data_IF_829762826579
#
_entry.id   IF_829762826579
#
_cell.length_a   1.000
_cell.length_b   1.000
_cell.length_c   1.000
_cell.angle_alpha   90.00
_cell.angle_beta   90.00
_cell.angle_gamma   90.00
#
_symmetry.space_group_name_H-M   'P 1'
#
loop_
_entity.id
_entity.type
_entity.pdbx_description
1 polymer ?
#
# COMPACT_ATOMS: atom_id res chain seq x y z
N UNK A 1 -45.40 -70.34 -18.51
CA UNK A 1 -44.77 -69.83 -17.43
C UNK A 1 -43.96 -68.83 -17.84
N UNK A 2 -44.72 -67.26 -17.84
CA UNK A 2 -44.23 -66.09 -18.42
C UNK A 2 -44.53 -65.22 -17.06
N UNK A 3 -42.89 -64.97 -16.67
CA UNK A 3 -42.64 -64.21 -15.59
C UNK A 3 -42.38 -62.79 -16.34
N UNK A 4 -43.80 -62.42 -15.73
CA UNK A 4 -43.62 -60.65 -15.77
C UNK A 4 -42.63 -59.82 -14.78
N UNK A 5 -41.80 -58.89 -15.45
CA UNK A 5 -40.88 -58.28 -15.17
C UNK A 5 -41.56 -57.27 -14.59
N UNK A 6 -41.93 -56.75 -13.28
CA UNK A 6 -42.13 -55.24 -12.85
C UNK A 6 -41.17 -54.10 -13.31
N UNK A 7 -41.63 -53.11 -13.87
CA UNK A 7 -40.67 -52.13 -13.74
C UNK A 7 -40.53 -51.30 -12.57
N UNK A 8 -39.20 -50.97 -12.20
CA UNK A 8 -38.51 -50.57 -10.96
C UNK A 8 -39.47 -49.06 -10.80
N UNK A 9 -39.85 -48.17 -10.08
CA UNK A 9 -39.83 -46.76 -10.41
C UNK A 9 -38.13 -45.88 -10.25
N UNK A 10 -38.09 -45.43 -11.17
CA UNK A 10 -37.11 -44.45 -11.48
C UNK A 10 -37.15 -43.53 -9.84
N UNK A 11 -35.98 -43.95 -9.42
CA UNK A 11 -35.63 -42.94 -7.89
C UNK A 11 -35.15 -41.30 -8.45
N UNK A 12 -36.06 -40.24 -8.10
CA UNK A 12 -35.82 -39.12 -8.71
C UNK A 12 -34.52 -38.57 -8.63
N UNK A 13 -33.51 -38.68 -9.11
CA UNK A 13 -32.31 -37.57 -9.08
C UNK A 13 -32.33 -36.48 -8.60
N UNK A 14 -31.98 -36.90 -7.46
CA UNK A 14 -31.92 -35.50 -6.34
C UNK A 14 -30.64 -34.51 -6.88
N UNK A 15 -30.99 -33.58 -7.95
CA UNK A 15 -30.22 -32.66 -8.13
C UNK A 15 -29.72 -31.56 -7.31
N UNK A 16 -28.33 -31.96 -6.99
CA UNK A 16 -27.45 -31.53 -5.22
C UNK A 16 -27.25 -29.86 -6.83
N UNK A 17 -27.85 -29.44 -6.32
CA UNK A 17 -27.88 -27.71 -5.97
C UNK A 17 -27.14 -27.58 -5.06
N UNK A 18 -25.56 -27.67 -5.67
CA UNK A 18 -24.58 -27.27 -4.61
C UNK A 18 -24.56 -25.74 -4.75
N UNK A 19 -25.43 -25.02 -3.95
CA UNK A 19 -25.28 -23.49 -4.32
C UNK A 19 -23.81 -22.71 -3.01
N UNK A 20 -22.70 -23.17 -3.95
CA UNK A 20 -21.47 -22.59 -3.43
C UNK A 20 -21.62 -21.20 -4.06
N UNK A 21 -22.53 -20.32 -3.11
CA UNK A 21 -22.52 -19.17 -2.92
C UNK A 21 -21.17 -18.73 -1.86
N UNK A 22 -20.04 -18.68 -2.46
CA UNK A 22 -18.61 -18.17 -1.93
C UNK A 22 -18.94 -17.05 -1.10
N UNK A 23 -19.24 -16.28 0.04
CA UNK A 23 -19.32 -15.27 0.68
C UNK A 23 -17.91 -14.54 0.65
N UNK A 24 -16.76 -14.66 -0.29
CA UNK A 24 -16.17 -13.50 -0.71
C UNK A 24 -16.07 -13.04 -2.24
N UNK A 25 -17.09 -12.20 -1.99
CA UNK A 25 -16.89 -10.65 -2.87
C UNK A 25 -16.84 -9.65 -2.58
N UNK A 26 -17.45 -9.70 -1.68
CA UNK A 26 -17.33 -8.01 -0.78
C UNK A 26 -15.91 -7.98 -0.31
N UNK A 27 -15.25 -8.90 0.56
CA UNK A 27 -14.13 -8.25 1.55
C UNK A 27 -12.77 -8.38 0.32
N UNK A 28 -12.96 -8.96 -0.55
CA UNK A 28 -12.06 -9.00 -1.72
C UNK A 28 -11.74 -7.51 -2.63
N UNK A 29 -13.17 -7.29 -2.93
CA UNK A 29 -13.47 -6.24 -3.22
C UNK A 29 -12.78 -4.75 -2.47
N UNK A 30 -12.64 -4.70 -1.37
CA UNK A 30 -12.37 -3.51 -0.46
C UNK A 30 -11.03 -3.66 -0.48
N UNK A 31 -10.41 -4.87 0.11
CA UNK A 31 -8.86 -4.89 0.08
C UNK A 31 -8.05 -4.25 -1.59
N UNK A 32 -8.59 -5.14 -2.40
CA UNK A 32 -8.16 -4.47 -3.98
C UNK A 32 -8.53 -2.96 -3.66
N UNK A 33 -9.59 -2.44 -3.65
CA UNK A 33 -9.73 -1.12 -4.07
C UNK A 33 -8.81 -0.22 -2.96
N UNK A 34 -8.44 -1.04 -1.51
CA UNK A 34 -7.47 -0.15 -0.86
C UNK A 34 -5.82 -0.21 -1.41
N UNK A 35 -5.71 -1.44 -1.61
CA UNK A 35 -4.65 -1.59 -2.25
C UNK A 35 -3.96 -0.66 -3.35
N UNK A 36 -5.38 -0.54 -4.23
CA UNK A 36 -4.92 0.80 -5.58
C UNK A 36 -4.72 1.90 -4.93
N UNK A 37 -5.79 2.47 -4.13
CA UNK A 37 -5.75 3.71 -3.63
C UNK A 37 -4.32 3.95 -3.00
N UNK A 38 -3.97 2.70 -2.38
CA UNK A 38 -2.65 3.15 -1.54
C UNK A 38 -1.61 3.22 -2.46
N UNK A 39 -1.29 2.73 -3.84
CA UNK A 39 -0.64 2.36 -4.59
C UNK A 39 -0.77 4.15 -5.65
N UNK A 40 -1.89 4.46 -5.97
CA UNK A 40 -2.04 6.19 -6.12
C UNK A 40 -1.81 6.95 -5.03
N UNK A 41 -1.59 6.70 -4.19
CA UNK A 41 -1.05 7.71 -2.91
C UNK A 41 0.48 7.73 -3.35
N UNK A 42 1.09 6.72 -2.91
CA UNK A 42 1.98 6.35 -2.71
C UNK A 42 3.06 7.09 -4.20
N UNK A 43 2.27 7.17 -5.55
CA UNK A 43 2.81 7.55 -6.65
C UNK A 43 2.78 8.87 -6.46
N UNK A 44 1.88 9.33 -5.75
CA UNK A 44 1.36 11.12 -6.04
C UNK A 44 2.71 11.52 -5.18
N UNK A 45 2.74 10.92 -3.62
CA UNK A 45 3.89 11.59 -2.65
C UNK A 45 5.19 11.10 -2.98
N UNK A 46 5.39 9.88 -3.85
CA UNK A 46 6.72 9.83 -4.11
C UNK A 46 7.14 10.62 -5.57
N UNK A 47 5.89 11.40 -6.39
CA UNK A 47 6.23 12.44 -7.42
C UNK A 47 6.37 13.87 -6.26
N UNK A 48 5.86 14.21 -5.44
CA UNK A 48 5.80 15.10 -5.09
C UNK A 48 7.02 15.73 -4.08
N UNK A 49 7.52 14.31 -3.47
CA UNK A 49 8.86 14.26 -2.45
C UNK A 49 9.93 14.69 -3.44
N UNK A 50 9.98 14.04 -4.46
CA UNK A 50 10.70 13.82 -5.36
C UNK A 50 10.90 15.83 -5.93
N UNK A 51 10.26 16.16 -6.47
CA UNK A 51 10.23 17.33 -7.03
C UNK A 51 10.98 18.45 -5.54
N UNK A 52 10.06 18.15 -4.56
CA UNK A 52 10.48 18.84 -3.16
C UNK A 52 12.09 19.13 -3.08
N UNK A 53 12.33 17.77 -3.17
CA UNK A 53 13.57 17.39 -3.23
C UNK A 53 14.79 18.40 -4.13
N UNK A 54 14.70 18.46 -5.60
CA UNK A 54 14.69 19.43 -6.25
C UNK A 54 14.58 20.71 -6.49
N UNK A 55 13.56 21.41 -5.44
CA UNK A 55 13.62 22.48 -5.10
C UNK A 55 14.61 23.29 -3.89
N UNK A 56 14.55 21.78 -3.07
CA UNK A 56 15.64 22.49 -2.03
C UNK A 56 17.07 22.03 -2.55
N UNK A 57 17.28 21.13 -3.84
CA UNK A 57 18.75 21.08 -4.33
C UNK A 57 19.23 22.18 -5.00
N UNK A 58 18.10 23.10 -5.83
CA UNK A 58 18.06 24.12 -6.42
C UNK A 58 18.05 25.56 -5.30
N UNK A 59 17.51 25.92 -4.44
CA UNK A 59 17.73 26.55 -3.37
C UNK A 59 18.69 26.80 -2.60
N UNK A 60 19.46 25.63 -2.31
CA UNK A 60 20.77 25.91 -1.57
C UNK A 60 21.78 26.44 -2.13
N UNK A 61 22.33 26.76 -3.49
CA UNK A 61 22.65 28.25 -4.35
C UNK A 61 22.02 29.36 -4.04
N UNK A 62 21.33 29.63 -3.66
CA UNK A 62 20.37 30.90 -2.95
C UNK A 62 20.99 31.24 -1.59
N UNK A 63 20.62 30.69 -0.69
CA UNK A 63 20.77 31.21 0.67
C UNK A 63 22.39 30.46 1.67
N UNK A 64 22.98 30.00 0.57
CA UNK A 64 24.38 29.75 0.66
C UNK A 64 25.41 31.45 0.74
N UNK A 65 24.54 32.57 0.20
CA UNK A 65 24.68 34.18 0.09
C UNK A 65 24.72 34.70 0.99
N UNK A 66 23.97 34.46 2.05
CA UNK A 66 23.44 35.30 3.58
C UNK A 66 23.25 35.13 4.50
N UNK A 67 24.99 34.26 5.10
CA UNK A 67 25.34 34.89 6.29
C UNK A 67 25.83 33.68 7.27
N UNK A 68 26.71 33.39 7.99
CA UNK A 68 27.34 32.79 9.48
C UNK A 68 26.26 32.37 9.76
N UNK A 69 26.14 31.44 10.42
CA UNK A 69 25.68 30.40 11.41
C UNK A 69 24.82 30.09 11.75
N UNK A 70 24.11 29.25 10.64
CA UNK A 70 23.13 28.34 11.51
C UNK A 70 23.30 26.82 11.22
N UNK A 71 23.00 26.03 12.23
CA UNK A 71 23.46 24.68 12.13
C UNK A 71 23.55 24.42 10.34
N UNK A 72 24.56 23.49 10.13
CA UNK A 72 24.37 23.38 9.11
C UNK A 72 23.76 21.74 8.46
N UNK A 73 22.43 21.62 8.57
CA UNK A 73 21.74 20.68 7.84
C UNK A 73 21.87 21.33 6.49
N UNK A 74 22.67 20.78 5.24
CA UNK A 74 22.84 21.48 3.98
C UNK A 74 20.98 20.88 3.34
N UNK A 75 20.75 22.14 2.71
CA UNK A 75 19.21 22.00 2.28
C UNK A 75 19.64 20.77 1.05
N UNK A 76 20.93 20.99 0.27
CA UNK A 76 21.60 20.14 -0.92
C UNK A 76 21.32 18.30 0.02
N UNK A 77 21.70 18.05 1.23
CA UNK A 77 21.47 17.22 2.06
C UNK A 77 20.44 16.53 2.35
N UNK A 78 19.38 17.37 2.39
CA UNK A 78 17.91 17.07 3.11
C UNK A 78 17.54 16.62 1.18
N UNK A 79 17.47 17.78 0.48
CA UNK A 79 16.88 17.56 -1.03
C UNK A 79 17.64 16.23 -1.62
N UNK A 80 18.62 15.79 -1.63
CA UNK A 80 18.91 14.58 -1.77
C UNK A 80 18.18 13.13 -1.21
N UNK A 81 18.04 13.42 -0.09
CA UNK A 81 17.41 12.39 0.80
C UNK A 81 16.03 11.96 0.42
N UNK A 82 15.10 13.16 0.02
CA UNK A 82 14.27 13.06 -0.63
C UNK A 82 13.78 13.13 -2.02
N UNK A 83 14.79 13.24 -2.99
CA UNK A 83 14.85 12.62 -4.53
C UNK A 83 15.07 11.23 -3.96
N UNK A 84 16.11 10.51 -3.27
CA UNK A 84 16.01 9.26 -3.26
C UNK A 84 14.63 8.32 -2.59
N UNK A 85 14.17 8.80 -1.57
CA UNK A 85 13.33 8.66 -0.75
C UNK A 85 11.55 8.64 -1.63
N UNK A 86 12.09 9.58 -2.06
CA UNK A 86 10.76 9.99 -3.22
C UNK A 86 10.78 9.12 -4.61
N UNK A 87 11.66 8.51 -4.96
CA UNK A 87 11.93 7.79 -5.77
C UNK A 87 11.46 6.09 -5.82
N UNK A 88 12.05 5.92 -4.72
CA UNK A 88 11.80 4.57 -3.95
C UNK A 88 9.74 4.37 -3.41
N UNK A 89 9.81 5.13 -3.15
CA UNK A 89 8.01 5.23 -2.83
C UNK A 89 7.13 5.43 -3.97
N UNK A 90 7.56 6.23 -4.95
CA UNK A 90 7.37 6.15 -6.34
C UNK A 90 7.52 5.24 -7.36
N UNK A 91 8.69 4.12 -6.73
CA UNK A 91 8.63 3.05 -7.92
C UNK A 91 7.60 1.59 -6.85
N UNK A 92 7.58 2.07 -5.61
CA UNK A 92 6.86 1.36 -4.51
C UNK A 92 5.52 1.21 -5.54
N UNK A 93 4.69 2.60 -5.14
CA UNK A 93 3.58 2.83 -5.88
C UNK A 93 2.93 2.05 -7.15
N UNK A 94 3.65 2.49 -7.98
CA UNK A 94 3.86 2.10 -9.35
C UNK A 94 4.15 0.45 -9.81
N UNK A 95 5.04 -0.73 -8.48
CA UNK A 95 4.86 -1.56 -8.44
C UNK A 95 3.54 -2.34 -7.58
N UNK A 96 2.76 -1.74 -6.80
CA UNK A 96 1.88 -1.86 -6.18
C UNK A 96 0.31 -1.96 -7.22
N UNK A 97 0.41 -0.78 -7.99
CA UNK A 97 -0.43 -0.89 -9.08
C UNK A 97 -0.31 -1.79 -10.38
N UNK A 98 1.09 -2.28 -10.63
CA UNK A 98 1.24 -3.86 -11.32
C UNK A 98 1.06 -4.89 -10.54
N UNK A 99 0.64 -4.98 -9.30
CA UNK A 99 0.08 -6.37 -8.85
C UNK A 99 1.44 -7.16 -8.51
N UNK A 100 3.54 -6.31 -8.14
CA UNK A 100 4.54 -6.64 -8.62
C UNK A 100 4.47 -6.94 -7.03
N UNK A 101 5.09 -8.67 -6.55
CA UNK A 101 4.98 -9.17 -5.18
C UNK A 101 6.30 -8.75 -4.15
N UNK A 102 7.36 -7.76 -4.84
CA UNK A 102 8.05 -7.09 -4.25
C UNK A 102 7.71 -5.56 -3.34
N UNK A 103 6.56 -5.06 -4.33
CA UNK A 103 5.94 -3.93 -3.83
C UNK A 103 5.75 -3.88 -2.90
N UNK A 104 4.76 -5.09 -2.35
CA UNK A 104 4.25 -4.68 -1.27
C UNK A 104 4.79 -5.35 0.05
N UNK A 105 5.89 -5.51 -0.47
CA UNK A 105 6.88 -5.72 1.05
C UNK A 105 7.82 -4.89 1.29
N UNK A 106 7.93 -4.00 0.59
CA UNK A 106 8.61 -2.56 0.18
C UNK A 106 7.75 -1.47 0.58
N UNK A 107 6.28 -1.55 0.00
CA UNK A 107 5.67 -0.64 0.75
C UNK A 107 5.27 -0.82 2.35
N UNK A 108 5.28 -2.43 2.70
CA UNK A 108 5.08 -2.28 4.23
C UNK A 108 6.02 -1.94 5.34
N UNK A 109 7.68 -1.97 4.55
CA UNK A 109 8.73 -1.43 5.09
C UNK A 109 8.62 0.31 5.38
N UNK A 110 8.53 0.70 4.20
CA UNK A 110 8.60 2.03 3.65
C UNK A 110 7.14 2.79 4.62
N UNK A 111 6.22 2.17 4.97
CA UNK A 111 4.76 2.71 5.54
C UNK A 111 5.50 2.94 7.51
N UNK A 112 6.16 1.36 7.70
CA UNK A 112 6.40 1.19 8.86
C UNK A 112 7.85 2.06 9.24
N UNK A 113 8.60 2.69 8.44
CA UNK A 113 9.67 3.39 8.57
C UNK A 113 9.05 5.16 8.67
N UNK A 114 7.61 5.32 8.29
CA UNK A 114 7.11 6.60 8.10
C UNK A 114 6.30 6.71 9.47
N UNK A 115 5.71 5.64 9.63
CA UNK A 115 5.07 5.69 10.77
C UNK A 115 5.98 5.81 12.11
N UNK A 116 7.21 5.12 12.21
CA UNK A 116 8.18 5.66 13.21
C UNK A 116 8.73 6.59 13.56
N UNK A 117 9.35 7.22 11.92
CA UNK A 117 9.44 8.78 11.55
C UNK A 117 8.24 9.63 12.28
N UNK A 118 7.29 9.51 12.11
CA UNK A 118 5.77 10.07 12.12
C UNK A 118 5.60 10.32 13.83
N UNK A 119 6.14 9.35 14.44
CA UNK A 119 6.04 9.12 16.10
C UNK A 119 7.26 10.22 16.62
N UNK A 120 8.37 10.24 16.44
CA UNK A 120 9.42 11.07 16.15
C UNK A 120 9.11 12.48 16.73
N UNK A 121 8.15 13.17 15.21
CA UNK A 121 7.61 14.14 14.53
C UNK A 121 6.26 14.82 15.83
N UNK A 122 5.88 13.57 16.54
CA UNK A 122 4.29 13.70 17.21
C UNK A 122 4.45 14.55 18.37
N UNK A 123 5.90 15.16 18.99
CA UNK A 123 6.36 16.44 19.86
C UNK A 123 6.04 17.90 19.10
N UNK A 124 6.24 17.86 18.08
CA UNK A 124 6.50 19.31 17.19
C UNK A 124 5.20 19.11 16.24
N UNK A 125 4.75 18.14 15.67
CA UNK A 125 3.42 18.55 15.23
C UNK A 125 2.21 17.40 15.27
N UNK A 126 1.47 17.62 16.24
CA UNK A 126 0.86 15.95 16.79
C UNK A 126 -0.46 15.86 16.18
N UNK A 127 -1.00 16.97 15.37
CA UNK A 127 -2.49 16.78 14.73
C UNK A 127 -2.06 15.81 13.46
N UNK A 128 -1.07 16.48 12.64
CA UNK A 128 -0.50 16.04 11.67
C UNK A 128 -0.17 14.13 11.47
N UNK A 129 0.75 14.42 12.55
CA UNK A 129 1.82 12.63 12.71
C UNK A 129 0.63 12.31 12.98
N UNK A 130 -0.17 12.54 13.72
CA UNK A 130 -1.61 11.18 14.10
C UNK A 130 -2.21 11.04 12.84
N UNK A 131 -2.73 11.82 11.70
CA UNK A 131 -3.28 11.60 10.90
C UNK A 131 -2.12 10.98 9.71
N UNK A 132 -0.88 11.08 9.99
CA UNK A 132 0.05 10.43 8.64
C UNK A 132 0.16 9.08 9.57
N UNK A 133 0.01 8.70 11.07
CA UNK A 133 0.66 7.34 11.49
C UNK A 133 -1.10 6.72 10.88
N UNK A 134 -2.43 7.34 11.04
CA UNK A 134 -3.33 6.50 11.19
C UNK A 134 -3.45 5.86 9.15
N UNK A 135 -3.18 7.34 8.41
CA UNK A 135 -2.84 6.50 6.77
C UNK A 135 -1.84 5.27 6.59
N UNK A 136 -0.60 5.51 7.55
CA UNK A 136 0.45 4.37 7.33
C UNK A 136 0.12 2.51 7.74
N UNK A 137 -0.97 2.88 9.68
CA UNK A 137 -1.45 1.93 9.73
C UNK A 137 -2.45 1.47 8.77
N UNK A 138 -3.59 2.32 7.97
CA UNK A 138 -4.00 1.77 6.77
C UNK A 138 -3.35 1.02 6.20
N UNK A 139 -2.69 1.39 5.55
CA UNK A 139 -1.54 0.90 4.11
C UNK A 139 -0.90 -0.50 4.81
N UNK A 140 -0.38 -0.31 5.99
CA UNK A 140 0.53 -1.78 6.85
C UNK A 140 -0.80 -2.48 6.26
N UNK A 141 -1.94 -2.73 6.96
CA UNK A 141 -3.04 -3.43 6.76
C UNK A 141 -3.53 -3.68 5.94
N UNK A 142 -3.85 -3.19 4.86
CA UNK A 142 -4.11 -3.40 3.51
C UNK A 142 -3.66 -4.36 2.59
N UNK A 143 -2.00 -4.24 3.07
CA UNK A 143 -0.65 -4.81 2.09
C UNK A 143 -0.72 -6.07 2.91
N UNK A 144 -0.76 -5.85 4.19
CA UNK A 144 -0.80 -7.31 4.91
C UNK A 144 -1.97 -8.41 4.71
N UNK A 145 -3.22 -7.84 4.32
CA UNK A 145 -4.20 -8.62 4.58
C UNK A 145 -3.92 -8.93 3.06
N UNK A 146 -3.79 -8.51 2.19
CA UNK A 146 -3.38 -9.49 0.52
C UNK A 146 -2.56 -10.21 1.10
N UNK A 147 -1.36 -10.54 1.33
CA UNK A 147 -0.39 -11.75 1.45
C UNK A 147 -0.85 -12.91 2.07
N UNK A 148 -2.09 -12.96 3.03
CA UNK A 148 -2.57 -14.61 3.50
C UNK A 148 -3.53 -14.90 2.78
N UNK A 149 -4.22 -13.91 1.81
CA UNK A 149 -4.68 -14.82 0.43
C UNK A 149 -3.86 -15.12 -0.53
N UNK A 150 -2.60 -14.95 -0.43
CA UNK A 150 -1.90 -15.52 -1.50
C UNK A 150 -1.49 -16.89 -1.15
N UNK A 151 -0.86 -16.84 -0.18
CA UNK A 151 -0.73 -18.60 0.54
C UNK A 151 -1.31 -18.93 1.09
N UNK A 152 -3.10 -18.81 0.68
CA UNK A 152 -3.39 -20.27 1.08
C UNK A 152 -3.88 -20.54 -0.28
N UNK A 153 -4.07 -20.34 -1.59
CA UNK A 153 -4.04 -21.10 -2.75
C UNK A 153 -2.92 -21.42 -3.34
#
# INVERSE_FOLDING_TARGET
MSQHAEPTPGRPSRGDGTWSGRPGGRSDSWVTGGVVFAGVLLLLSGALAVLQGIAAIAEDDVYARIGTYVYEMSLTGWGVVHVVLGALVFATGYGLLKDMAWARTAGIVLASLSLIAQFLFLPYSPVWSVIMMAIDVFVIWALASRQESSSRA
#
